data_IF_148885078518
#
_entry.id   IF_148885078518
#
_cell.length_a   1.000
_cell.length_b   1.000
_cell.length_c   1.000
_cell.angle_alpha   90.00
_cell.angle_beta   90.00
_cell.angle_gamma   90.00
#
_symmetry.space_group_name_H-M   'P 1'
#
loop_
_entity.id
_entity.type
_entity.pdbx_description
1 polymer ?
#
# COMPACT_ATOMS: atom_id res chain seq x y z
N UNK A 1 6.07 2.31 -11.37
CA UNK A 1 6.58 1.23 -10.28
C UNK A 1 7.80 1.54 -9.43
N UNK A 2 8.61 2.14 -10.01
CA UNK A 2 10.31 2.55 -9.64
C UNK A 2 10.09 3.28 -8.35
N UNK A 3 9.37 4.48 -8.09
CA UNK A 3 9.55 5.02 -6.63
C UNK A 3 9.13 4.56 -5.66
N UNK A 4 8.17 3.60 -6.21
CA UNK A 4 7.38 2.54 -4.71
C UNK A 4 8.84 2.12 -4.51
N UNK A 5 9.59 1.17 -5.34
CA UNK A 5 10.80 0.12 -4.64
C UNK A 5 11.74 0.90 -4.07
N UNK A 6 12.19 2.52 -4.35
CA UNK A 6 13.07 3.14 -3.62
C UNK A 6 12.46 3.90 -2.76
N UNK A 7 10.96 3.99 -1.97
CA UNK A 7 10.40 4.55 -1.22
C UNK A 7 10.86 3.50 0.06
N UNK A 8 10.64 2.10 0.09
CA UNK A 8 10.63 0.74 0.70
C UNK A 8 11.50 -0.08 0.43
N UNK A 9 12.49 -0.12 1.11
CA UNK A 9 13.61 -0.99 1.09
C UNK A 9 12.85 -2.28 1.81
N UNK A 10 13.01 -3.44 1.17
CA UNK A 10 12.87 -4.80 1.74
C UNK A 10 14.12 -5.98 1.50
N UNK A 11 14.48 -6.15 2.31
CA UNK A 11 15.77 -7.12 2.77
C UNK A 11 15.93 -8.17 1.38
N UNK A 12 16.75 -8.46 0.86
CA UNK A 12 17.01 -9.32 -0.65
C UNK A 12 16.55 -8.73 -1.07
N UNK A 13 16.80 -7.08 -1.99
CA UNK A 13 16.58 -6.30 -3.03
C UNK A 13 15.11 -6.90 -3.54
N UNK A 14 14.38 -7.18 -3.10
CA UNK A 14 13.07 -7.51 -3.99
C UNK A 14 12.18 -6.18 -4.11
N UNK A 15 12.44 -6.31 -5.85
CA UNK A 15 11.42 -5.08 -6.25
C UNK A 15 9.84 -5.52 -6.02
N UNK A 16 9.48 -5.26 -4.87
CA UNK A 16 8.24 -5.08 -4.67
C UNK A 16 7.26 -4.22 -4.83
N UNK A 17 6.70 -3.64 -5.77
CA UNK A 17 5.85 -2.37 -5.97
C UNK A 17 4.61 -2.74 -4.62
N UNK A 18 4.15 -1.66 -4.40
CA UNK A 18 2.69 -1.76 -3.33
C UNK A 18 1.96 -0.87 -4.05
N UNK A 19 2.13 -0.57 -5.08
CA UNK A 19 1.02 -0.27 -6.26
C UNK A 19 1.54 -1.34 -7.38
N UNK A 20 0.10 -1.87 -8.27
CA UNK A 20 0.48 -2.29 -9.10
C UNK A 20 -0.42 -1.63 -10.72
N UNK A 21 0.19 -1.50 -11.76
CA UNK A 21 -1.16 -1.00 -12.80
C UNK A 21 -1.38 -2.25 -13.51
N UNK A 22 -2.40 -2.19 -13.43
CA UNK A 22 -3.22 -3.40 -14.20
C UNK A 22 -3.80 -2.77 -15.41
N UNK A 23 -3.62 -3.36 -16.69
CA UNK A 23 -3.71 -3.11 -18.10
C UNK A 23 -4.95 -4.37 -18.16
N UNK A 24 -6.08 -4.05 -18.99
CA UNK A 24 -6.88 -4.79 -19.90
C UNK A 24 -6.49 -4.15 -21.34
N UNK A 25 -7.59 -4.58 -22.17
CA UNK A 25 -7.34 -4.61 -23.66
C UNK A 25 -7.57 -3.22 -23.76
N UNK A 26 -8.14 -2.17 -23.58
CA UNK A 26 -8.49 -0.60 -23.47
C UNK A 26 -7.87 0.19 -22.27
N UNK A 27 -7.99 -0.33 -21.38
CA UNK A 27 -7.69 0.16 -19.71
C UNK A 27 -6.21 -0.09 -19.31
N UNK A 28 -5.74 1.00 -18.60
CA UNK A 28 -4.49 0.98 -17.96
C UNK A 28 -5.09 1.80 -17.00
N UNK A 29 -4.92 1.13 -15.06
CA UNK A 29 -5.34 1.43 -14.13
C UNK A 29 -4.19 1.14 -12.97
N UNK A 30 -4.22 2.02 -12.21
CA UNK A 30 -3.43 2.11 -10.99
C UNK A 30 -4.51 1.20 -9.88
N UNK A 31 -3.92 0.11 -9.64
CA UNK A 31 -4.56 -0.83 -8.10
C UNK A 31 -3.40 -0.56 -6.96
N UNK A 32 -4.33 0.28 -6.06
CA UNK A 32 -3.17 0.45 -5.06
C UNK A 32 -4.64 -0.29 -3.47
N UNK A 33 -4.01 0.04 -2.47
CA UNK A 33 -4.71 -0.31 -0.85
C UNK A 33 -5.93 0.75 -1.10
N UNK A 34 -7.10 0.43 -0.53
CA UNK A 34 -8.39 1.40 -0.02
C UNK A 34 -8.33 1.57 1.68
N UNK A 35 -7.61 1.43 2.25
CA UNK A 35 -7.19 1.49 3.61
C UNK A 35 -8.53 0.86 4.11
N UNK A 36 -9.52 0.40 3.87
CA UNK A 36 -10.82 -0.14 4.24
C UNK A 36 -11.29 -0.16 5.60
N UNK A 37 -12.60 0.61 6.10
CA UNK A 37 -12.59 0.53 7.70
C UNK A 37 -12.75 -0.81 7.98
N UNK A 38 -13.74 -1.57 7.47
CA UNK A 38 -13.53 -2.63 7.59
C UNK A 38 -12.96 -3.61 6.93
N UNK A 39 -11.79 -3.55 7.25
CA UNK A 39 -10.68 -4.09 6.83
C UNK A 39 -10.43 -5.99 6.86
N UNK A 40 -11.19 -6.49 5.48
CA UNK A 40 -11.25 -7.95 5.63
C UNK A 40 -9.68 -8.59 5.72
N UNK A 41 -9.21 -7.79 5.13
CA UNK A 41 -7.66 -8.52 4.64
C UNK A 41 -6.97 -8.60 6.71
N UNK A 42 -7.07 -7.59 7.31
CA UNK A 42 -7.01 -7.54 8.60
C UNK A 42 -7.76 -8.62 9.52
N UNK A 43 -8.95 -8.81 9.40
CA UNK A 43 -9.72 -9.89 10.15
C UNK A 43 -9.50 -11.31 9.90
N UNK A 44 -8.87 -11.19 8.57
CA UNK A 44 -8.37 -12.79 8.07
C UNK A 44 -6.94 -12.74 8.89
N UNK A 45 -6.49 -12.12 9.20
CA UNK A 45 -4.89 -12.50 9.35
C UNK A 45 -5.01 -13.23 11.08
N UNK A 46 -4.54 -14.34 11.16
CA UNK A 46 -4.65 -14.86 12.10
C UNK A 46 -3.88 -14.50 13.47
N UNK A 47 -2.95 -13.71 12.92
CA UNK A 47 -1.48 -13.24 14.32
C UNK A 47 -1.57 -11.92 14.16
N UNK A 48 -2.44 -11.07 13.37
CA UNK A 48 -2.80 -9.57 13.93
C UNK A 48 -1.62 -9.04 12.98
N UNK A 49 -1.03 -9.31 11.79
CA UNK A 49 0.17 -8.63 11.64
C UNK A 49 -0.54 -7.78 10.67
N UNK A 50 -1.97 -7.42 9.98
CA UNK A 50 -2.66 -6.51 9.50
C UNK A 50 -3.46 -5.57 10.55
N UNK A 51 -2.92 -4.67 10.64
CA UNK A 51 -3.89 -3.82 12.24
C UNK A 51 -4.31 -2.54 11.45
N UNK A 52 -5.52 -2.05 11.85
CA UNK A 52 -5.97 -0.56 11.56
C UNK A 52 -5.27 0.64 12.86
N UNK A 53 -4.86 1.15 12.07
CA UNK A 53 -4.14 2.23 12.47
C UNK A 53 -5.32 3.47 12.66
N UNK A 54 -5.66 3.80 13.55
CA UNK A 54 -6.95 5.32 13.91
C UNK A 54 -6.03 6.23 14.02
N UNK A 55 -4.40 6.58 14.06
CA UNK A 55 -4.40 7.86 13.70
C UNK A 55 -4.09 8.21 12.67
N UNK A 56 -3.41 6.96 11.89
CA UNK A 56 -3.71 7.53 9.96
C UNK A 56 -4.31 7.08 9.00
N UNK A 57 -5.75 6.50 9.99
CA UNK A 57 -6.62 6.05 9.16
C UNK A 57 -6.22 5.00 8.26
N UNK A 58 -5.84 4.26 8.63
CA UNK A 58 -4.89 3.21 7.44
C UNK A 58 -4.90 1.75 7.97
N UNK A 59 -4.57 0.91 7.38
CA UNK A 59 -4.63 -0.36 8.06
C UNK A 59 -2.71 -0.70 7.61
N UNK A 60 -2.42 -0.11 8.62
CA UNK A 60 -1.13 -0.83 9.35
C UNK A 60 -0.25 -2.51 8.85
N UNK A 61 1.22 -2.57 8.80
CA UNK A 61 2.10 -3.88 8.86
C UNK A 61 2.48 -3.94 9.67
N UNK A 62 2.53 -5.09 10.45
CA UNK A 62 3.25 -5.28 11.79
C UNK A 62 4.02 -6.68 10.93
N UNK A 63 5.76 -6.69 10.53
CA UNK A 63 5.99 -7.79 9.83
C UNK A 63 6.90 -8.63 10.44
N UNK A 64 6.79 -8.53 11.94
CA UNK A 64 7.18 -9.49 13.06
C UNK A 64 6.25 -10.65 13.32
N UNK A 65 4.99 -10.56 12.72
CA UNK A 65 3.66 -10.88 13.28
C UNK A 65 3.89 -11.82 12.05
N UNK A 66 3.93 -11.43 10.78
CA UNK A 66 3.62 -11.67 9.45
C UNK A 66 4.91 -13.55 9.75
N UNK A 67 3.41 -14.43 9.18
CA UNK A 67 4.00 -15.55 9.04
C UNK A 67 3.95 -16.29 8.08
N UNK A 68 3.32 -15.77 6.86
CA UNK A 68 2.99 -15.53 5.67
C UNK A 68 2.09 -16.31 4.83
N UNK A 69 0.93 -16.87 6.00
CA UNK A 69 -0.35 -17.40 5.69
C UNK A 69 -1.19 -16.99 4.26
N UNK A 70 -0.97 -16.13 3.91
CA UNK A 70 -1.60 -15.21 2.48
C UNK A 70 -3.12 -15.64 2.48
N UNK A 71 -3.70 -15.37 3.99
CA UNK A 71 -5.26 -15.24 4.18
C UNK A 71 -5.71 -14.01 3.69
N UNK A 72 -4.77 -12.75 4.04
CA UNK A 72 -5.08 -11.55 3.32
C UNK A 72 -5.34 -11.05 2.07
N UNK A 73 -4.42 -11.54 1.56
CA UNK A 73 -4.25 -11.66 -0.17
C UNK A 73 -5.29 -12.25 -0.94
N UNK A 74 -5.88 -13.73 -0.01
CA UNK A 74 -7.24 -14.00 -0.90
C UNK A 74 -8.72 -13.30 -0.05
N UNK A 75 -8.51 -12.51 0.83
CA UNK A 75 -9.42 -11.62 1.77
C UNK A 75 -9.45 -10.31 1.04
N UNK A 76 -8.57 -9.73 0.22
CA UNK A 76 -9.16 -8.62 -0.33
C UNK A 76 -9.30 -8.82 -1.60
N UNK A 77 -10.70 -7.59 -1.73
CA UNK A 77 -11.50 -7.52 -2.89
C UNK A 77 -10.74 -6.64 -3.78
N UNK A 78 -9.67 -6.23 -3.79
CA UNK A 78 -9.00 -4.90 -4.83
C UNK A 78 -8.13 -5.98 -5.40
N UNK A 79 -7.71 -6.83 -5.39
CA UNK A 79 -6.14 -7.72 -5.17
C UNK A 79 -5.03 -6.49 -4.75
N UNK A 80 -4.97 -5.63 -4.07
CA UNK A 80 -4.27 -5.12 -3.59
C UNK A 80 -2.85 -5.19 -2.53
N UNK A 81 -3.44 -6.38 -1.78
CA UNK A 81 -2.25 -7.26 -0.89
C UNK A 81 -1.43 -8.25 -1.90
N UNK A 82 -0.43 -8.18 -1.36
CA UNK A 82 0.72 -9.30 -1.82
C UNK A 82 1.40 -9.71 -0.89
N UNK A 83 2.05 -10.79 -0.66
CA UNK A 83 2.84 -11.40 0.36
C UNK A 83 4.29 -11.81 -0.61
N UNK A 84 5.06 -11.41 -0.23
CA UNK A 84 6.60 -11.85 -0.61
C UNK A 84 7.41 -12.54 0.76
N UNK A 85 8.44 -13.39 0.06
CA UNK A 85 9.34 -14.68 1.02
C UNK A 85 10.37 -14.33 0.40
N UNK A 86 11.26 -14.33 1.32
CA UNK A 86 12.93 -14.17 1.01
C UNK A 86 13.34 -14.92 2.13
N UNK A 87 14.51 -15.36 1.95
CA UNK A 87 15.51 -15.33 2.87
C UNK A 87 16.55 -13.73 3.55
N UNK A 88 16.07 -14.19 4.71
CA UNK A 88 16.96 -12.85 5.21
C UNK A 88 18.36 -13.54 6.41
N UNK A 89 19.77 -13.10 6.45
CA UNK A 89 20.42 -13.38 7.19
C UNK A 89 20.00 -13.45 8.57
N UNK A 90 20.37 -14.20 9.08
CA UNK A 90 20.53 -14.55 10.34
C UNK A 90 21.83 -14.03 11.38
N UNK A 91 22.01 -12.64 12.29
CA UNK A 91 23.17 -12.74 12.38
C UNK A 91 23.32 -12.47 14.43
N UNK A 92 24.85 -12.88 14.57
CA UNK A 92 24.77 -12.90 15.57
C UNK A 92 26.20 -12.02 15.99
N UNK A 93 25.97 -10.38 16.76
CA UNK A 93 26.57 -9.56 16.03
C UNK A 93 26.85 -9.14 14.90
N UNK A 94 28.30 -9.12 14.25
CA UNK A 94 28.49 -8.96 12.93
C UNK A 94 28.72 -10.03 12.16
N UNK A 95 28.71 -11.11 12.78
CA UNK A 95 28.66 -12.70 12.79
C UNK A 95 27.35 -13.03 11.53
N UNK A 96 27.16 -13.31 10.30
CA UNK A 96 26.18 -14.14 9.80
C UNK A 96 25.83 -15.55 10.36
N UNK A 97 25.37 -16.07 10.78
CA UNK A 97 25.18 -17.17 11.82
C UNK A 97 24.38 -18.24 11.10
N UNK A 98 23.09 -17.97 9.77
CA UNK A 98 22.56 -18.43 9.03
C UNK A 98 21.53 -17.78 8.07
N UNK A 99 20.56 -18.06 7.71
CA UNK A 99 19.17 -17.52 7.20
C UNK A 99 17.94 -18.36 7.21
N UNK A 100 17.60 -17.37 7.90
CA UNK A 100 15.84 -17.66 8.16
C UNK A 100 15.13 -17.13 6.96
N UNK A 101 13.67 -17.72 6.61
CA UNK A 101 12.80 -17.48 5.65
C UNK A 101 11.82 -16.65 6.48
N UNK A 102 11.90 -15.36 5.75
CA UNK A 102 10.96 -14.13 6.25
C UNK A 102 9.62 -13.73 5.46
N UNK A 103 8.59 -13.65 5.97
CA UNK A 103 7.68 -13.11 5.03
C UNK A 103 7.12 -11.48 5.17
N UNK A 104 6.84 -11.07 3.74
CA UNK A 104 6.48 -9.89 3.90
C UNK A 104 5.32 -9.20 3.38
N UNK A 105 4.06 -8.76 4.04
CA UNK A 105 3.21 -7.86 3.09
C UNK A 105 3.17 -7.03 2.14
N UNK A 106 2.75 -6.90 1.21
CA UNK A 106 3.46 -5.97 0.20
C UNK A 106 1.92 -5.07 0.24
N UNK A 107 1.70 -3.76 0.56
CA UNK A 107 0.41 -3.60 0.36
C UNK A 107 0.88 -1.68 0.59
N UNK A 108 0.11 -0.51 -0.14
CA UNK A 108 0.22 0.70 0.12
C UNK A 108 0.15 1.22 1.49
N UNK A 109 1.27 1.57 1.88
CA UNK A 109 0.93 2.38 3.26
C UNK A 109 1.26 3.79 3.37
N UNK A 110 0.68 4.16 2.24
CA UNK A 110 0.18 5.99 1.93
C UNK A 110 1.84 6.26 1.99
N UNK A 111 2.72 6.01 2.62
CA UNK A 111 4.27 6.52 2.85
C UNK A 111 4.24 7.81 3.69
N UNK A 112 3.77 7.42 4.80
CA UNK A 112 3.55 8.24 5.86
C UNK A 112 4.69 8.90 6.94
N UNK A 113 5.88 7.51 6.62
CA UNK A 113 6.94 8.04 7.56
C UNK A 113 7.93 8.74 6.26
N UNK A 114 7.37 9.44 4.87
CA UNK A 114 8.18 9.95 3.96
C UNK A 114 7.67 11.10 3.83
N UNK A 115 8.52 12.18 4.56
CA UNK A 115 8.18 13.74 4.41
C UNK A 115 7.69 14.32 3.40
N UNK A 116 8.31 13.61 2.07
CA UNK A 116 6.90 14.43 0.71
C UNK A 116 6.07 13.35 0.58
N UNK A 117 5.47 12.48 1.58
CA UNK A 117 4.09 11.90 1.20
C UNK A 117 4.39 11.17 0.30
N UNK A 118 3.22 10.51 -0.35
CA UNK A 118 3.25 9.08 -1.49
C UNK A 118 3.79 9.45 -2.57
N UNK A 119 5.15 8.69 -2.59
CA UNK A 119 6.38 8.84 -3.38
C UNK A 119 5.19 8.04 -5.42
N UNK A 120 4.59 7.51 -5.56
CA UNK A 120 3.97 7.08 -6.25
C UNK A 120 3.02 8.49 -7.21
N UNK A 121 2.69 9.19 -6.22
CA UNK A 121 2.26 10.74 -6.60
C UNK A 121 2.69 11.69 -7.32
N UNK A 122 4.04 11.71 -6.74
CA UNK A 122 5.21 12.52 -6.61
C UNK A 122 5.73 11.91 -8.23
N UNK A 123 5.92 10.58 -8.70
CA UNK A 123 6.32 10.36 -9.72
C UNK A 123 5.25 9.89 -10.78
N UNK A 124 3.98 10.58 -11.10
CA UNK A 124 3.33 10.46 -11.41
C UNK A 124 3.08 11.70 -12.78
N UNK A 125 3.09 11.28 -13.64
CA UNK A 125 3.43 12.23 -14.48
C UNK A 125 2.77 12.93 -14.96
N UNK A 126 1.24 12.09 -14.91
CA UNK A 126 -0.08 12.60 -15.83
C UNK A 126 -0.41 13.24 -14.27
N UNK A 127 -0.10 13.30 -13.15
CA UNK A 127 -0.71 14.23 -11.82
C UNK A 127 -2.27 13.18 -11.58
N UNK A 128 -2.39 11.95 -11.97
CA UNK A 128 -3.67 11.26 -11.92
C UNK A 128 -3.56 10.79 -10.47
N UNK A 129 -2.52 10.81 -9.61
CA UNK A 129 -2.41 10.35 -8.19
C UNK A 129 -2.57 11.02 -7.10
N UNK A 130 -3.50 11.62 -6.39
CA UNK A 130 -3.75 12.53 -5.20
C UNK A 130 -3.94 11.75 -4.22
N UNK A 131 -3.32 12.34 -2.98
CA UNK A 131 -3.78 11.79 -1.66
C UNK A 131 -4.70 12.58 -1.15
N UNK A 132 -5.88 12.01 -1.20
CA UNK A 132 -7.33 12.98 -0.72
C UNK A 132 -7.93 12.05 0.87
N UNK A 133 -7.72 13.50 1.73
CA UNK A 133 -8.46 13.42 2.71
C UNK A 133 -9.68 13.77 2.95
N UNK A 134 -10.62 13.97 4.04
CA UNK A 134 -12.02 14.23 4.60
C UNK A 134 -12.34 15.76 4.02
N UNK A 135 -11.06 16.49 3.98
CA UNK A 135 -11.15 17.71 3.91
C UNK A 135 -11.00 18.13 2.31
N UNK A 136 -10.57 17.51 2.15
CA UNK A 136 -9.81 18.33 0.34
C UNK A 136 -11.18 17.02 -0.60
N UNK A 137 -11.28 15.77 -0.05
CA UNK A 137 -12.61 15.62 -0.78
C UNK A 137 -13.91 16.20 -0.76
N UNK A 138 -13.98 16.80 0.39
CA UNK A 138 -15.51 18.01 0.11
C UNK A 138 -15.41 19.12 -0.45
N UNK A 139 -13.98 19.53 -0.26
CA UNK A 139 -13.53 20.71 -1.49
C UNK A 139 -13.61 20.47 -3.05
N UNK A 140 -13.50 19.49 -3.34
CA UNK A 140 -13.35 18.16 -4.67
C UNK A 140 -14.69 18.19 -4.77
N UNK A 141 -15.91 17.71 -3.98
CA UNK A 141 -16.78 17.66 -3.85
C UNK A 141 -17.73 18.97 -4.84
N UNK A 142 -17.29 19.86 -3.86
CA UNK A 142 -18.06 21.66 -4.28
C UNK A 142 -18.03 22.07 -5.28
N UNK A 143 -16.41 22.03 -5.62
CA UNK A 143 -15.80 22.86 -7.15
C UNK A 143 -16.95 21.66 -8.11
N UNK A 144 -16.47 20.57 -7.98
CA UNK A 144 -17.49 19.31 -8.84
C UNK A 144 -18.95 20.21 -9.00
N UNK A 145 -19.61 20.17 -8.02
CA UNK A 145 -20.95 20.35 -8.07
C UNK A 145 -20.96 22.51 -8.39
N UNK A 146 -20.23 22.94 -8.63
CA UNK A 146 -20.09 24.33 -8.98
C UNK A 146 -20.23 24.49 -10.45
N UNK A 147 -19.04 23.68 -10.95
CA UNK A 147 -18.82 23.50 -12.15
C UNK A 147 -19.63 22.81 -12.77
N UNK A 148 -20.89 22.17 -12.55
CA UNK A 148 -22.27 21.39 -12.57
C UNK A 148 -23.33 22.86 -13.00
N UNK A 149 -23.42 23.27 -12.30
CA UNK A 149 -24.42 24.77 -12.82
C UNK A 149 -23.50 25.95 -13.14
N UNK A 150 -22.29 25.83 -13.65
CA UNK A 150 -22.11 26.56 -14.20
C UNK A 150 -21.87 26.44 -16.16
N UNK A 151 -21.76 25.03 -16.13
CA UNK A 151 -22.02 24.44 -17.47
C UNK A 151 -23.34 24.72 -17.88
N UNK A 152 -24.21 24.55 -17.35
CA UNK A 152 -25.74 24.05 -17.76
C UNK A 152 -26.26 25.84 -17.71
N UNK A 153 -26.08 26.70 -17.47
CA UNK A 153 -25.95 28.09 -17.60
C UNK A 153 -25.54 28.83 -18.75
#
# INVERSE_FOLDING_TARGET
MAAGNEAHDIPGNIAAPRLRVTRTYEISAPVACHHCEDAPCAKACPTGALFFDPKNHRIGVNEDNCIGWKSCFMACPFGAVSVATTQVPVLMGDVRVGSQTKSFVLKCDLCVDRPGGPACAEACPTKGLTLVDEERLAELTAERARATIENEA
#
